data_IF_552373634591
#
_entry.id   IF_552373634591
#
_cell.length_a   1.000
_cell.length_b   1.000
_cell.length_c   1.000
_cell.angle_alpha   90.00
_cell.angle_beta   90.00
_cell.angle_gamma   90.00
#
_symmetry.space_group_name_H-M   'P 1'
#
loop_
_entity.id
_entity.type
_entity.pdbx_description
1 polymer ?
#
# COMPACT_ATOMS: atom_id res chain seq x y z
N UNK A 1 -54.72 -32.37 2.00
CA UNK A 1 -54.81 -32.06 0.68
C UNK A 1 -53.67 -29.87 0.81
N UNK A 2 -53.03 -30.89 0.63
CA UNK A 2 -51.69 -29.16 0.58
C UNK A 2 -52.08 -28.23 -0.43
N UNK A 3 -51.71 -27.00 0.12
CA UNK A 3 -51.08 -26.14 -1.31
C UNK A 3 -50.67 -25.05 -0.19
N UNK A 4 -48.84 -25.50 0.09
CA UNK A 4 -48.00 -24.31 0.92
C UNK A 4 -48.39 -22.94 -0.42
N UNK A 5 -48.42 -22.19 0.34
CA UNK A 5 -48.55 -20.47 0.02
C UNK A 5 -46.55 -20.02 0.05
N UNK A 6 -46.05 -20.08 -1.46
CA UNK A 6 -44.78 -19.32 -1.51
C UNK A 6 -44.89 -17.81 -1.63
N UNK A 7 -43.91 -17.26 -0.43
CA UNK A 7 -43.55 -15.85 0.03
C UNK A 7 -42.23 -15.48 -1.05
N UNK A 8 -41.82 -14.21 -1.78
CA UNK A 8 -41.31 -14.04 -2.78
C UNK A 8 -39.71 -13.78 -1.69
N UNK A 9 -38.62 -14.19 -1.82
CA UNK A 9 -37.44 -13.80 -1.10
C UNK A 9 -36.60 -12.70 -2.10
N UNK A 10 -36.95 -11.52 -1.51
CA UNK A 10 -35.73 -10.79 -2.26
C UNK A 10 -34.44 -10.61 -1.66
N UNK A 11 -33.62 -10.82 -3.17
CA UNK A 11 -32.07 -11.28 -3.05
C UNK A 11 -31.68 -9.83 -2.29
N UNK A 12 -30.62 -9.84 -2.08
CA UNK A 12 -29.80 -8.32 -1.64
C UNK A 12 -28.85 -8.19 -2.75
N UNK A 13 -29.06 -7.00 -3.47
CA UNK A 13 -28.85 -6.55 -4.29
C UNK A 13 -27.15 -6.13 -3.88
N UNK A 14 -26.00 -6.79 -4.50
CA UNK A 14 -24.87 -6.46 -4.34
C UNK A 14 -24.60 -5.29 -5.52
N UNK A 15 -24.10 -4.07 -5.01
CA UNK A 15 -23.65 -2.33 -5.39
C UNK A 15 -22.48 -2.49 -6.01
N UNK A 16 -21.79 -2.79 -6.85
CA UNK A 16 -20.84 -2.87 -7.54
C UNK A 16 -19.87 -1.78 -7.32
N UNK A 17 -18.71 -1.88 -6.15
CA UNK A 17 -18.57 -0.52 -5.23
C UNK A 17 -17.16 -0.21 -6.38
N UNK A 18 -16.80 -0.75 -7.16
CA UNK A 18 -15.41 -0.86 -7.80
C UNK A 18 -15.61 0.39 -8.85
N UNK A 19 -16.69 1.39 -9.22
CA UNK A 19 -16.59 2.25 -10.50
C UNK A 19 -16.17 3.67 -9.48
N UNK A 20 -16.52 3.86 -8.27
CA UNK A 20 -17.22 5.10 -7.45
C UNK A 20 -15.52 5.58 -6.84
N UNK A 21 -14.56 4.74 -6.97
CA UNK A 21 -13.07 4.78 -6.59
C UNK A 21 -12.44 5.58 -7.65
N UNK A 22 -12.49 5.29 -9.12
CA UNK A 22 -12.04 6.09 -10.08
C UNK A 22 -12.32 7.11 -10.24
N UNK A 23 -13.47 7.71 -10.31
CA UNK A 23 -13.92 9.24 -10.37
C UNK A 23 -13.32 9.84 -9.21
N UNK A 24 -13.24 9.60 -8.19
CA UNK A 24 -12.74 10.72 -6.89
C UNK A 24 -11.00 10.99 -7.07
N UNK A 25 -10.92 9.69 -7.61
CA UNK A 25 -9.42 10.03 -8.07
C UNK A 25 -8.89 10.55 -9.65
N UNK A 26 -9.94 11.21 -9.83
CA UNK A 26 -9.37 12.24 -10.75
C UNK A 26 -10.10 14.38 -10.39
N UNK A 27 -10.60 14.28 -8.99
CA UNK A 27 -10.92 15.89 -8.66
C UNK A 27 -9.55 16.44 -7.84
N UNK A 28 -10.17 17.69 -8.45
CA UNK A 28 -8.69 19.00 -8.07
C UNK A 28 -8.61 19.08 -7.11
N UNK A 29 -8.14 19.33 -6.36
CA UNK A 29 -7.69 19.63 -4.52
C UNK A 29 -7.68 18.46 -3.56
N UNK A 30 -7.68 17.45 -3.92
CA UNK A 30 -7.30 16.07 -3.51
C UNK A 30 -5.91 15.09 -3.49
N UNK A 31 -5.52 15.07 -2.48
CA UNK A 31 -4.28 14.06 -2.62
C UNK A 31 -4.20 12.66 -2.61
N UNK A 32 -3.46 12.38 -3.98
CA UNK A 32 -3.66 11.10 -4.41
C UNK A 32 -2.02 10.33 -4.23
N UNK A 33 -2.43 8.75 -4.32
CA UNK A 33 -0.77 8.13 -4.11
C UNK A 33 -0.95 6.89 -5.24
N UNK A 34 0.63 7.57 -5.79
CA UNK A 34 0.74 6.00 -6.55
C UNK A 34 1.08 4.79 -6.51
N UNK A 35 0.36 3.69 -5.91
CA UNK A 35 0.99 2.24 -5.16
C UNK A 35 2.39 1.92 -6.10
N UNK A 36 2.93 1.38 -5.41
CA UNK A 36 4.05 0.51 -6.27
C UNK A 36 3.65 -0.33 -7.96
N UNK A 37 2.45 -1.14 -8.19
CA UNK A 37 2.00 -1.18 -9.24
C UNK A 37 1.72 -0.33 -9.82
N UNK A 38 1.87 1.02 -10.02
CA UNK A 38 1.54 2.13 -10.80
C UNK A 38 -0.33 2.45 -10.48
N UNK A 39 -0.48 1.73 -9.83
CA UNK A 39 -2.30 2.56 -9.55
C UNK A 39 -2.07 3.32 -8.55
N UNK A 40 -3.22 4.57 -8.89
CA UNK A 40 -3.35 5.74 -8.20
C UNK A 40 -4.35 5.61 -7.52
N UNK A 41 -4.56 5.90 -6.40
CA UNK A 41 -6.10 6.22 -5.26
C UNK A 41 -5.94 7.22 -4.57
N UNK A 42 -7.12 7.28 -3.82
CA UNK A 42 -6.70 8.18 -2.76
C UNK A 42 -6.03 8.18 -1.83
N UNK A 43 -5.43 9.75 -1.25
CA UNK A 43 -5.39 9.30 -0.19
C UNK A 43 -5.68 9.33 1.29
N UNK A 44 -5.25 8.16 2.13
CA UNK A 44 -5.90 7.87 3.02
C UNK A 44 -4.92 7.66 4.39
N UNK A 45 -5.18 8.64 5.19
CA UNK A 45 -4.40 8.92 6.78
C UNK A 45 -4.52 7.22 7.82
N UNK A 46 -5.67 6.85 7.59
CA UNK A 46 -5.82 5.61 8.50
C UNK A 46 -4.89 4.57 7.69
N UNK A 47 -4.70 4.48 6.53
CA UNK A 47 -3.28 3.39 6.16
C UNK A 47 -1.94 3.79 7.04
N UNK A 48 -1.72 4.96 6.91
CA UNK A 48 -0.51 5.57 7.63
C UNK A 48 -0.70 5.12 9.43
N UNK A 49 -1.94 5.25 9.94
CA UNK A 49 -1.95 4.89 11.52
C UNK A 49 -1.61 3.49 11.83
N UNK A 50 -2.58 2.31 10.94
CA UNK A 50 -2.05 1.26 10.83
C UNK A 50 -0.63 0.76 10.83
N UNK A 51 -0.34 1.38 9.67
CA UNK A 51 1.21 0.62 9.45
C UNK A 51 2.22 1.30 10.56
N UNK A 52 1.80 2.66 11.10
CA UNK A 52 2.89 2.95 12.58
C UNK A 52 2.46 1.66 13.91
N UNK A 53 1.41 1.62 14.21
CA UNK A 53 0.08 0.85 15.36
C UNK A 53 1.01 -0.38 14.82
N UNK A 54 1.00 -1.28 13.69
CA UNK A 54 2.10 -2.60 13.24
C UNK A 54 3.46 -2.58 13.69
N UNK A 55 4.54 -1.46 13.81
CA UNK A 55 5.68 -1.10 14.01
C UNK A 55 5.56 -1.11 15.58
N UNK A 56 4.46 -0.22 15.79
CA UNK A 56 4.82 -0.57 17.59
C UNK A 56 4.64 -1.97 17.98
N UNK A 57 3.50 -2.70 17.90
CA UNK A 57 3.07 -4.04 18.17
C UNK A 57 4.22 -4.75 17.96
N UNK A 58 4.85 -4.59 16.99
CA UNK A 58 6.14 -5.73 16.55
C UNK A 58 7.31 -5.66 17.53
N UNK A 59 7.52 -4.32 18.36
CA UNK A 59 8.71 -4.27 18.71
C UNK A 59 8.53 -4.15 20.51
N UNK A 60 7.03 -3.64 20.77
CA UNK A 60 6.73 -3.41 22.29
C UNK A 60 5.76 -4.82 22.41
N UNK A 61 4.92 -5.87 21.37
CA UNK A 61 4.46 -6.91 21.78
C UNK A 61 2.80 -6.60 21.98
N UNK A 62 1.97 -8.03 22.25
CA UNK A 62 0.92 -7.71 22.51
C UNK A 62 0.18 -6.39 23.02
N UNK A 63 0.90 -6.31 24.68
CA UNK A 63 0.69 -5.34 25.85
C UNK A 63 0.29 -3.81 25.15
N UNK A 64 1.09 -3.84 24.01
CA UNK A 64 1.09 -2.06 23.08
C UNK A 64 -0.59 -1.83 22.68
N UNK A 65 -1.00 -3.19 22.07
CA UNK A 65 -2.58 -2.74 21.70
C UNK A 65 -3.54 -2.13 22.63
N UNK A 66 -3.07 -2.31 23.92
CA UNK A 66 -4.37 -1.53 25.12
C UNK A 66 -3.94 -0.08 25.54
N UNK A 67 -2.74 0.33 25.02
CA UNK A 67 -1.83 1.19 25.72
C UNK A 67 -2.27 2.57 25.30
N UNK A 68 -3.19 3.38 26.01
CA UNK A 68 -3.06 4.77 25.36
C UNK A 68 -2.58 5.69 25.11
N UNK A 69 -1.20 5.71 25.78
CA UNK A 69 0.09 6.15 25.26
C UNK A 69 0.57 6.18 23.84
N UNK A 70 0.29 4.86 23.62
CA UNK A 70 1.48 4.32 22.30
C UNK A 70 -0.25 4.64 21.14
N UNK A 71 -1.62 4.71 21.25
CA UNK A 71 -2.48 5.14 20.64
C UNK A 71 -2.43 6.93 20.31
N UNK A 72 -2.30 7.70 21.10
CA UNK A 72 -1.71 9.18 21.25
C UNK A 72 -0.25 9.08 20.36
N UNK A 73 0.43 8.79 20.69
CA UNK A 73 1.85 8.93 19.85
C UNK A 73 1.65 8.55 18.50
N UNK A 74 0.78 7.31 18.17
CA UNK A 74 0.18 6.87 16.88
C UNK A 74 -0.31 8.10 16.05
N UNK A 75 -1.52 9.10 16.97
CA UNK A 75 -1.71 9.48 16.16
C UNK A 75 -1.45 10.79 15.94
N UNK A 76 -0.22 11.60 17.05
CA UNK A 76 0.48 12.27 16.49
C UNK A 76 1.76 12.13 15.78
N UNK A 77 1.89 10.69 15.19
CA UNK A 77 3.79 10.96 14.64
C UNK A 77 2.11 10.63 13.20
N UNK A 78 0.89 10.17 12.91
CA UNK A 78 0.60 10.14 11.67
C UNK A 78 0.10 11.47 11.23
N UNK A 79 -0.43 12.69 12.13
CA UNK A 79 -0.89 14.05 11.79
C UNK A 79 0.52 14.81 11.28
N UNK A 80 1.60 14.33 12.10
CA UNK A 80 2.81 14.67 11.70
C UNK A 80 3.02 14.58 10.29
N UNK A 81 3.18 12.92 9.49
CA UNK A 81 3.07 12.72 8.06
C UNK A 81 2.29 13.61 7.34
N UNK A 82 0.82 13.68 7.64
CA UNK A 82 -0.11 14.05 7.37
C UNK A 82 -0.15 15.65 7.05
N UNK A 83 0.38 16.01 7.74
CA UNK A 83 0.70 18.09 7.73
C UNK A 83 1.42 17.79 6.80
N UNK A 84 2.64 17.46 7.01
CA UNK A 84 3.99 17.38 6.17
C UNK A 84 3.54 17.14 4.74
N UNK A 85 2.68 16.59 3.99
CA UNK A 85 2.21 16.76 2.61
C UNK A 85 1.05 17.93 2.78
N UNK A 86 0.35 17.92 3.53
CA UNK A 86 -0.73 18.83 3.13
C UNK A 86 -0.25 20.36 3.18
N UNK A 87 0.84 20.50 3.99
CA UNK A 87 1.62 21.81 4.01
C UNK A 87 2.95 22.04 2.29
N UNK A 88 2.77 20.84 1.66
CA UNK A 88 3.87 20.54 0.33
C UNK A 88 2.77 20.67 -0.61
N UNK A 89 1.41 20.65 -0.69
CA UNK A 89 0.65 20.36 -1.51
C UNK A 89 -0.45 21.02 -1.08
N UNK A 90 -0.65 21.86 -0.85
CA UNK A 90 -2.10 22.65 -0.53
C UNK A 90 -3.36 22.58 -1.31
N UNK A 91 -3.46 22.60 -2.83
CA UNK A 91 -4.11 22.56 -3.48
C UNK A 91 -4.14 20.91 -4.13
N UNK A 92 -4.04 19.31 -3.10
CA UNK A 92 -3.84 18.49 -3.48
C UNK A 92 -2.27 18.20 -4.76
N UNK A 93 -2.40 17.25 -4.85
CA UNK A 93 -1.12 16.53 -5.64
C UNK A 93 -0.85 14.74 -5.80
N UNK A 94 -0.06 14.33 -6.46
CA UNK A 94 0.02 13.28 -6.28
C UNK A 94 1.68 12.72 -5.78
N UNK A 95 1.64 11.81 -4.84
CA UNK A 95 2.54 10.71 -4.22
C UNK A 95 2.95 9.93 -4.50
N UNK A 96 4.21 9.24 -4.67
CA UNK A 96 4.73 8.05 -4.63
C UNK A 96 4.34 7.21 -3.13
N UNK A 97 4.02 6.26 -3.07
CA UNK A 97 3.58 5.46 -1.74
C UNK A 97 5.43 5.28 -0.93
N UNK A 98 5.99 5.35 -1.52
CA UNK A 98 7.94 5.47 -1.45
C UNK A 98 8.00 7.11 -0.26
N UNK A 99 7.22 8.02 -1.07
CA UNK A 99 7.57 9.17 -0.27
C UNK A 99 6.85 8.89 1.42
N UNK A 100 5.52 8.45 1.20
CA UNK A 100 5.28 8.37 2.61
C UNK A 100 5.55 7.42 3.42
N UNK A 101 6.45 6.24 2.82
CA UNK A 101 7.27 5.71 4.02
C UNK A 101 8.05 6.14 4.45
N UNK A 102 9.28 7.25 3.07
CA UNK A 102 10.11 8.03 4.27
C UNK A 102 9.91 8.89 5.57
N UNK A 103 8.52 9.44 5.15
CA UNK A 103 7.94 10.54 5.87
C UNK A 103 7.50 9.39 6.97
N UNK A 104 7.16 8.73 7.38
CA UNK A 104 6.64 7.74 8.66
C UNK A 104 7.98 7.33 9.35
N UNK A 105 9.22 6.79 8.86
CA UNK A 105 10.62 6.74 8.85
C UNK A 105 11.22 7.59 9.46
N UNK A 106 10.72 9.36 9.09
CA UNK A 106 11.88 10.01 9.84
C UNK A 106 10.61 10.87 11.22
N UNK A 107 9.24 10.47 10.62
CA UNK A 107 8.68 11.13 11.74
C UNK A 107 9.03 9.97 13.23
N UNK A 108 9.35 8.45 12.72
CA UNK A 108 9.54 7.84 14.10
C UNK A 108 10.74 8.46 14.36
N UNK A 109 11.82 8.97 13.77
CA UNK A 109 13.22 8.92 14.28
C UNK A 109 13.09 10.53 14.78
N UNK A 110 12.55 11.73 14.29
CA UNK A 110 12.04 12.58 15.71
C UNK A 110 11.14 12.46 16.56
N UNK A 111 10.27 11.33 16.42
CA UNK A 111 9.80 11.01 18.02
C UNK A 111 10.55 10.72 18.77
N UNK A 112 12.05 10.30 18.85
CA UNK A 112 12.87 9.22 19.10
C UNK A 112 12.59 7.87 19.15
N UNK A 113 11.80 7.44 18.37
CA UNK A 113 11.32 5.64 18.23
C UNK A 113 12.18 5.46 17.55
N UNK A 114 13.76 5.03 17.84
CA UNK A 114 14.57 4.60 16.88
C UNK A 114 14.59 2.60 16.68
N UNK A 115 14.01 2.50 18.00
CA UNK A 115 14.06 1.05 17.66
C UNK A 115 13.25 0.02 16.65
N UNK A 116 11.78 1.45 17.00
CA UNK A 116 11.05 1.03 16.02
C UNK A 116 11.05 1.74 14.59
N UNK A 117 12.37 2.67 14.45
CA UNK A 117 12.15 3.21 13.26
C UNK A 117 12.78 2.12 12.44
N UNK A 118 14.10 1.96 12.60
CA UNK A 118 14.73 0.29 12.60
C UNK A 118 14.32 -0.41 11.87
N UNK A 119 13.40 -1.12 13.21
CA UNK A 119 12.92 -2.32 12.47
C UNK A 119 11.70 -2.37 11.71
N UNK A 120 10.92 -0.93 11.65
CA UNK A 120 10.27 -0.36 10.41
C UNK A 120 11.04 -0.71 9.17
N UNK A 121 12.09 -0.01 9.10
CA UNK A 121 12.82 -0.46 7.93
C UNK A 121 13.21 -1.59 7.31
N UNK A 122 14.22 -2.63 8.81
CA UNK A 122 13.97 -3.53 7.88
C UNK A 122 13.07 -4.14 7.46
N UNK A 123 11.80 -4.52 8.16
CA UNK A 123 10.57 -4.82 7.85
C UNK A 123 10.06 -4.55 6.18
N UNK A 124 10.36 -3.09 5.63
CA UNK A 124 9.86 -2.81 4.76
C UNK A 124 10.51 -3.34 3.51
N UNK A 125 12.30 -3.25 3.40
CA UNK A 125 13.27 -4.42 2.72
C UNK A 125 12.88 -5.34 2.42
N UNK A 126 12.43 -6.16 3.70
CA UNK A 126 11.78 -7.77 3.28
C UNK A 126 10.32 -7.61 2.66
N UNK A 127 9.78 -7.19 2.42
CA UNK A 127 8.80 -7.10 1.85
C UNK A 127 8.93 -6.26 0.67
N UNK A 128 9.84 -5.30 0.36
CA UNK A 128 10.32 -5.28 -1.07
C UNK A 128 11.06 -6.14 -1.45
N UNK A 129 12.01 -7.36 -1.08
CA UNK A 129 12.40 -8.28 -1.67
C UNK A 129 11.27 -9.60 -2.06
N UNK A 130 10.56 -9.65 -0.89
CA UNK A 130 9.25 -10.62 -1.24
C UNK A 130 8.54 -9.76 -2.34
N UNK A 131 8.67 -8.77 -2.63
CA UNK A 131 7.82 -8.55 -3.97
C UNK A 131 8.21 -8.63 -4.78
N UNK A 132 9.95 -7.88 -5.28
CA UNK A 132 10.98 -7.90 -6.56
C UNK A 132 11.11 -9.90 -6.82
N UNK A 133 10.92 -10.82 -5.45
CA UNK A 133 10.98 -12.47 -5.86
C UNK A 133 9.37 -12.82 -6.57
N UNK A 134 8.62 -12.14 -5.88
CA UNK A 134 6.72 -12.68 -6.43
C UNK A 134 6.93 -12.40 -8.01
N UNK A 135 7.64 -10.77 -8.57
CA UNK A 135 7.84 -10.37 -10.01
C UNK A 135 8.46 -11.28 -10.85
N UNK A 136 9.83 -11.84 -10.25
CA UNK A 136 10.70 -12.09 -11.24
C UNK A 136 10.07 -14.05 -11.58
N UNK A 137 9.01 -14.61 -10.65
CA UNK A 137 8.12 -15.62 -10.57
C UNK A 137 6.85 -15.18 -11.56
N UNK A 138 6.64 -14.54 -11.88
CA UNK A 138 5.45 -14.01 -12.38
C UNK A 138 5.45 -14.51 -14.06
N UNK A 139 4.51 -14.92 -14.90
CA UNK A 139 4.33 -15.53 -16.00
C UNK A 139 4.43 -14.67 -17.12
N UNK A 140 4.03 -12.98 -16.78
CA UNK A 140 4.55 -11.90 -17.84
C UNK A 140 6.18 -12.01 -17.60
N UNK A 141 6.96 -12.10 -16.57
CA UNK A 141 8.37 -12.42 -16.72
C UNK A 141 8.82 -13.62 -17.60
N UNK A 142 8.24 -14.69 -17.55
CA UNK A 142 8.37 -16.02 -17.79
C UNK A 142 8.65 -15.64 -19.45
N UNK A 143 6.83 -15.04 -19.92
CA UNK A 143 6.75 -15.08 -21.29
C UNK A 143 7.69 -13.63 -22.15
N UNK A 144 8.02 -12.64 -20.95
CA UNK A 144 9.26 -11.37 -21.43
C UNK A 144 10.59 -12.27 -21.94
N UNK A 145 11.25 -13.12 -20.91
CA UNK A 145 12.22 -14.59 -21.04
C UNK A 145 11.89 -14.99 -22.63
N UNK A 146 11.10 -16.14 -22.35
CA UNK A 146 10.68 -16.86 -23.66
C UNK A 146 10.69 -16.12 -25.58
N UNK A 147 10.61 -14.30 -25.21
CA UNK A 147 10.43 -13.92 -26.22
C UNK A 147 11.44 -13.46 -26.97
N UNK A 148 13.00 -13.46 -25.74
CA UNK A 148 13.92 -12.72 -26.31
C UNK A 148 14.90 -13.74 -27.37
N UNK A 149 15.25 -12.86 -28.23
CA UNK A 149 16.11 -13.91 -29.36
C UNK A 149 17.44 -13.09 -29.57
N UNK A 150 18.27 -14.16 -29.09
CA UNK A 150 19.95 -13.72 -29.33
C UNK A 150 20.98 -14.07 -30.56
N UNK A 151 21.29 -12.94 -30.92
CA UNK A 151 21.92 -13.07 -32.23
C UNK A 151 23.62 -14.12 -31.96
N UNK A 152 23.46 -15.07 -32.31
CA UNK A 152 24.96 -15.67 -32.82
C UNK A 152 25.91 -15.16 -33.38
N UNK A 153 27.19 -15.70 -33.13
CA UNK A 153 28.40 -15.20 -33.76
C UNK A 153 28.04 -15.38 -35.56
N UNK A 154 27.16 -15.88 -36.23
CA UNK A 154 27.27 -16.44 -37.46
C UNK A 154 25.91 -15.78 -38.11
N UNK A 155 25.44 -14.11 -37.08
CA UNK A 155 24.84 -13.59 -37.05
C UNK A 155 22.96 -14.11 -37.53
N UNK A 156 22.84 -15.68 -37.44
CA UNK A 156 21.49 -15.77 -37.03
C UNK A 156 21.04 -15.88 -35.88
N UNK A 157 19.49 -15.93 -35.68
CA UNK A 157 18.76 -15.51 -34.03
C UNK A 157 18.15 -16.44 -34.02
N UNK A 158 18.41 -16.90 -32.65
CA UNK A 158 17.64 -17.88 -32.13
C UNK A 158 16.85 -17.52 -30.96
N UNK A 159 16.17 -18.55 -29.89
CA UNK A 159 15.62 -18.15 -28.77
C UNK A 159 16.63 -18.15 -27.65
N UNK A 160 16.46 -17.34 -26.62
CA UNK A 160 16.89 -17.57 -25.47
C UNK A 160 17.22 -18.67 -24.93
N UNK A 161 17.96 -19.64 -24.26
CA UNK A 161 17.53 -21.12 -24.30
C UNK A 161 18.49 -20.96 -22.22
#
# INVERSE_FOLDING_TARGET
METTTSAPQTAPVHKPQTAVSSIEATAPGTLKVIKRNGQVVPFNSSKITVAITKAFLAVEGGTAAASSRIHETVADLTDQVVSTFQRRMPSGGTIHIEDIQDQVELALMRGGEHKIARDYVIYREEQSRKRAQRQALSAEAEKAAGAITVVQADGSRAPLD
#
